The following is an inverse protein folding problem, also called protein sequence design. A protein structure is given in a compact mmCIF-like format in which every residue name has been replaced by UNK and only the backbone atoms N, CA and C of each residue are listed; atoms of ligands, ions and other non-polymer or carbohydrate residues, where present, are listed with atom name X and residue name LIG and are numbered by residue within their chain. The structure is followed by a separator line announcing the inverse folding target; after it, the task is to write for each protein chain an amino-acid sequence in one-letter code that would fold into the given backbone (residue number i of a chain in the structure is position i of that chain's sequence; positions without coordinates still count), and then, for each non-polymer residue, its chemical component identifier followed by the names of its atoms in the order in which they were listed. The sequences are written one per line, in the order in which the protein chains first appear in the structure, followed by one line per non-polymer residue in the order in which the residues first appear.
data_IF_014029199744
#
_entry.id   IF_014029199744
#
_cell.length_a   1.000
_cell.length_b   1.000
_cell.length_c   1.000
_cell.angle_alpha   90.00
_cell.angle_beta   90.00
_cell.angle_gamma   90.00
#
_symmetry.space_group_name_H-M   'P 1'
#
loop_
_entity.id
_entity.type
_entity.pdbx_description
1 polymer ?
#
# COMPACT_ATOMS: atom_id res chain seq x y z
N UNK A 1 -10.82 -51.18 108.61
CA UNK A 1 -9.95 -51.74 107.44
C UNK A 1 -11.13 -51.40 105.78
N UNK A 2 -11.05 -50.59 105.44
CA UNK A 2 -11.63 -50.55 104.15
C UNK A 2 -11.39 -49.41 103.16
N UNK A 3 -10.66 -50.11 101.98
CA UNK A 3 -10.15 -49.35 100.98
C UNK A 3 -10.82 -48.58 100.42
N UNK A 4 -10.88 -47.55 99.94
CA UNK A 4 -11.86 -46.39 98.99
C UNK A 4 -10.69 -45.85 98.02
N UNK A 5 -11.58 -47.28 96.49
CA UNK A 5 -11.15 -46.76 95.40
C UNK A 5 -12.04 -45.69 94.41
N UNK A 6 -10.59 -44.71 94.48
CA UNK A 6 -10.82 -43.56 93.25
C UNK A 6 -10.59 -43.60 92.07
N UNK A 7 -12.07 -43.78 91.48
CA UNK A 7 -11.95 -43.74 89.77
C UNK A 7 -12.12 -42.29 89.35
N UNK A 8 -11.10 -42.34 88.67
CA UNK A 8 -10.67 -40.94 88.10
C UNK A 8 -11.33 -41.40 86.55
N UNK A 9 -12.85 -40.90 86.21
CA UNK A 9 -13.12 -40.68 84.47
C UNK A 9 -12.61 -39.62 83.84
N UNK A 10 -11.77 -39.94 82.94
CA UNK A 10 -10.80 -39.27 81.40
C UNK A 10 -12.12 -39.00 80.64
N UNK A 11 -12.54 -37.24 80.61
CA UNK A 11 -13.30 -37.04 79.73
C UNK A 11 -12.31 -36.57 78.25
N UNK A 12 -12.80 -37.13 77.63
CA UNK A 12 -11.93 -37.21 76.13
C UNK A 12 -13.03 -36.18 75.52
N UNK A 13 -12.43 -34.73 75.40
CA UNK A 13 -12.92 -33.57 74.95
C UNK A 13 -12.53 -33.75 73.05
N UNK A 14 -13.49 -34.57 72.18
CA UNK A 14 -13.16 -34.45 70.69
C UNK A 14 -13.50 -33.32 70.35
N UNK A 15 -12.40 -32.37 69.88
CA UNK A 15 -12.51 -31.02 69.27
C UNK A 15 -12.78 -31.28 67.78
N UNK A 16 -13.75 -30.97 67.27
CA UNK A 16 -14.61 -31.14 65.71
C UNK A 16 -13.61 -29.69 65.08
N UNK A 17 -12.83 -30.03 64.49
CA UNK A 17 -12.33 -28.97 63.47
C UNK A 17 -13.31 -28.99 62.32
N UNK A 18 -14.14 -28.02 62.55
CA UNK A 18 -15.01 -27.99 61.53
C UNK A 18 -14.14 -26.76 60.40
N UNK A 19 -13.29 -27.57 59.54
CA UNK A 19 -12.78 -26.91 58.09
C UNK A 19 -13.90 -26.30 57.26
N UNK A 20 -14.30 -25.35 57.50
CA UNK A 20 -15.41 -24.38 56.19
C UNK A 20 -14.32 -24.18 55.29
N UNK A 21 -14.98 -25.55 53.83
CA UNK A 21 -14.29 -25.17 52.90
C UNK A 21 -14.93 -23.83 52.48
N UNK A 22 -14.63 -22.85 52.05
CA UNK A 22 -14.83 -21.43 51.38
C UNK A 22 -15.41 -22.59 50.02
N UNK A 23 -16.69 -22.48 49.86
CA UNK A 23 -17.05 -22.68 48.35
C UNK A 23 -17.26 -21.28 47.67
N UNK A 24 -15.84 -21.69 46.45
CA UNK A 24 -15.83 -20.49 45.63
C UNK A 24 -17.22 -20.54 44.98
N UNK A 25 -17.96 -19.50 45.10
CA UNK A 25 -18.79 -18.85 44.20
C UNK A 25 -17.97 -18.71 42.78
N UNK A 26 -18.53 -19.47 41.84
CA UNK A 26 -18.67 -19.49 41.06
C UNK A 26 -18.99 -17.85 40.68
N UNK A 27 -18.88 -17.12 40.42
CA UNK A 27 -19.03 -15.75 39.76
C UNK A 27 -18.54 -15.84 38.54
N UNK A 28 -19.25 -15.12 37.53
CA UNK A 28 -19.55 -15.67 36.29
C UNK A 28 -18.69 -14.48 36.01
N UNK A 29 -17.74 -14.08 35.33
CA UNK A 29 -16.65 -13.16 34.87
C UNK A 29 -17.66 -12.56 34.02
N UNK A 30 -17.35 -11.16 34.27
CA UNK A 30 -17.68 -9.67 33.33
C UNK A 30 -16.31 -9.41 32.82
N UNK A 31 -16.30 -9.00 32.04
CA UNK A 31 -15.07 -8.03 31.08
C UNK A 31 -15.57 -6.69 30.76
N UNK A 32 -15.44 -5.63 30.61
CA UNK A 32 -15.86 -4.66 30.79
C UNK A 32 -14.83 -3.88 29.88
N UNK A 33 -13.97 -4.19 29.51
CA UNK A 33 -12.95 -3.33 28.71
C UNK A 33 -11.75 -4.10 28.07
N UNK A 34 -11.76 -4.34 26.75
CA UNK A 34 -10.88 -4.55 26.18
C UNK A 34 -9.38 -3.44 25.64
N UNK A 35 -8.09 -3.27 26.54
CA UNK A 35 -7.50 -1.76 25.44
C UNK A 35 -6.12 -2.38 25.00
N UNK A 36 -5.75 -2.21 23.90
CA UNK A 36 -6.68 -1.52 22.63
C UNK A 36 -7.25 -2.32 22.44
N UNK A 37 -8.61 -1.76 22.13
CA UNK A 37 -10.08 -2.92 20.98
C UNK A 37 -9.71 -3.16 19.55
N UNK A 38 -8.39 -2.66 19.24
CA UNK A 38 -7.82 -2.74 17.84
C UNK A 38 -6.66 -2.91 17.80
N UNK A 39 -5.30 -3.81 17.72
CA UNK A 39 -4.15 -4.06 17.22
C UNK A 39 -3.66 -5.27 16.17
N UNK A 40 -2.28 -5.29 15.62
CA UNK A 40 -1.90 -6.10 14.65
C UNK A 40 -1.38 -7.33 15.53
N UNK A 41 -1.55 -8.16 15.44
CA UNK A 41 -0.32 -9.29 15.83
C UNK A 41 0.92 -9.20 16.76
N UNK A 42 1.07 -9.69 17.35
CA UNK A 42 2.00 -9.66 19.06
C UNK A 42 1.72 -8.89 19.78
N UNK A 43 1.03 -7.76 19.53
CA UNK A 43 0.51 -6.23 20.64
C UNK A 43 0.10 -7.05 21.85
N UNK A 44 0.10 -6.80 23.02
CA UNK A 44 -0.30 -7.14 24.20
C UNK A 44 -1.97 -6.33 24.59
N UNK A 45 -2.46 -7.08 25.00
CA UNK A 45 -3.55 -6.85 25.60
C UNK A 45 -4.33 -6.92 26.74
N UNK A 46 -4.69 -5.70 27.27
CA UNK A 46 -5.20 -5.74 28.94
C UNK A 46 -6.88 -5.95 28.47
N UNK A 47 -7.24 -7.18 29.32
CA UNK A 47 -8.82 -7.18 29.53
C UNK A 47 -9.11 -6.91 30.99
N UNK A 48 -9.82 -5.86 31.60
CA UNK A 48 -10.24 -5.03 32.07
C UNK A 48 -11.75 -5.59 33.20
N UNK A 49 -11.85 -5.91 33.83
CA UNK A 49 -13.83 -6.90 34.73
C UNK A 49 -13.97 -7.52 35.66
N UNK A 50 -14.30 -8.24 36.15
CA UNK A 50 -14.46 -9.35 37.51
C UNK A 50 -14.22 -10.42 37.19
N UNK A 51 -14.31 -11.19 38.41
CA UNK A 51 -14.19 -12.86 38.02
C UNK A 51 -13.40 -13.35 37.32
N UNK A 52 -12.28 -12.59 36.51
CA UNK A 52 -11.74 -13.01 35.60
C UNK A 52 -10.49 -13.73 36.08
N UNK A 53 -9.99 -14.70 36.97
CA UNK A 53 -9.06 -15.43 37.49
C UNK A 53 -8.57 -16.55 37.21
N UNK A 54 -10.28 -16.79 37.19
CA UNK A 54 -10.74 -18.28 36.58
C UNK A 54 -10.79 -18.42 35.13
N UNK A 55 -9.96 -17.86 34.10
CA UNK A 55 -10.07 -18.20 32.98
C UNK A 55 -8.98 -18.80 32.21
N UNK A 56 -9.38 -19.89 31.97
CA UNK A 56 -8.30 -20.67 31.52
C UNK A 56 -7.54 -20.77 30.02
N UNK A 57 -8.94 -20.26 28.68
CA UNK A 57 -8.64 -20.45 27.30
C UNK A 57 -8.34 -19.21 26.86
N UNK A 58 -8.21 -18.07 25.72
CA UNK A 58 -8.89 -17.53 24.83
C UNK A 58 -8.95 -17.74 23.73
N UNK A 59 -9.69 -17.33 22.87
CA UNK A 59 -9.66 -18.02 21.06
C UNK A 59 -10.07 -16.73 20.23
N UNK A 60 -9.36 -16.60 19.28
CA UNK A 60 -10.05 -15.58 17.95
C UNK A 60 -10.50 -16.24 17.34
N UNK A 61 -12.00 -15.94 17.41
CA UNK A 61 -13.60 -16.91 16.37
C UNK A 61 -13.10 -16.68 15.08
N UNK A 62 -12.63 -15.80 14.77
CA UNK A 62 -12.01 -16.06 12.97
C UNK A 62 -11.24 -16.93 12.53
N UNK A 63 -11.36 -18.29 12.20
CA UNK A 63 -10.53 -19.24 12.11
C UNK A 63 -9.94 -20.11 13.59
N UNK A 64 -10.40 -19.83 14.26
CA UNK A 64 -10.67 -20.43 16.05
C UNK A 64 -8.78 -20.09 16.25
N UNK A 65 -8.69 -19.43 16.30
CA UNK A 65 -6.69 -19.04 16.66
C UNK A 65 -6.49 -19.15 17.80
N UNK A 66 -6.05 -20.00 18.98
CA UNK A 66 -5.70 -19.85 20.47
C UNK A 66 -5.10 -18.98 20.75
N UNK A 67 -5.14 -18.02 22.00
CA UNK A 67 -4.06 -17.54 22.34
C UNK A 67 -3.57 -18.25 23.43
N UNK A 68 -2.08 -17.39 23.17
CA UNK A 68 -0.93 -18.34 24.03
C UNK A 68 -0.81 -17.29 25.12
N UNK A 69 -0.95 -17.64 26.62
CA UNK A 69 -1.44 -16.88 27.47
C UNK A 69 -1.18 -17.94 29.16
N UNK A 70 -0.76 -17.32 29.83
CA UNK A 70 -0.43 -18.33 31.60
C UNK A 70 -1.41 -17.39 32.01
N UNK A 71 -2.08 -18.64 32.38
CA UNK A 71 -3.52 -18.25 33.60
C UNK A 71 -3.19 -17.47 34.66
N UNK A 72 -1.84 -18.42 35.38
CA UNK A 72 -1.68 -17.77 37.00
C UNK A 72 -1.13 -16.35 36.98
N UNK A 73 -1.17 -15.57 36.14
CA UNK A 73 -0.77 -14.20 35.93
C UNK A 73 -2.12 -13.84 36.09
N UNK A 74 -3.41 -14.07 35.46
CA UNK A 74 -4.60 -13.64 35.76
C UNK A 74 -5.04 -13.22 37.00
N UNK A 75 -5.20 -11.78 37.34
CA UNK A 75 -5.77 -11.54 38.57
C UNK A 75 -7.50 -11.11 38.52
N UNK A 76 -8.25 -10.96 39.66
CA UNK A 76 -9.95 -10.92 39.53
C UNK A 76 -10.51 -9.43 38.82
N UNK A 77 -9.69 -9.07 38.53
CA UNK A 77 -9.97 -7.62 37.79
C UNK A 77 -9.37 -7.41 36.53
N UNK A 78 -8.06 -8.41 35.93
CA UNK A 78 -7.04 -8.59 34.68
C UNK A 78 -6.88 -9.44 34.35
N UNK A 79 -6.83 -9.67 32.83
CA UNK A 79 -5.84 -10.85 32.42
C UNK A 79 -5.05 -9.60 30.82
N UNK A 80 -3.79 -10.37 31.12
CA UNK A 80 -3.26 -9.44 29.74
C UNK A 80 -2.95 -10.62 28.96
N UNK A 81 -2.95 -10.53 27.61
CA UNK A 81 -2.55 -11.59 26.36
C UNK A 81 -2.29 -10.78 25.49
N UNK A 82 -1.70 -11.65 24.15
CA UNK A 82 -1.16 -11.28 23.00
C UNK A 82 -2.27 -11.50 22.27
N UNK A 83 -1.85 -10.27 20.60
CA UNK A 83 -2.82 -10.70 19.81
C UNK A 83 -2.01 -12.23 19.14
N UNK A 84 -2.07 -13.12 18.75
CA UNK A 84 -1.45 -14.34 17.65
C UNK A 84 -1.31 -13.81 16.88
N UNK A 85 -0.17 -13.80 16.26
CA UNK A 85 0.52 -13.72 14.76
C UNK A 85 0.03 -14.00 13.52
N UNK A 86 -0.56 -15.39 14.16
CA UNK A 86 -1.40 -15.78 12.42
C UNK A 86 -2.63 -15.61 13.17
N UNK A 87 -3.38 -14.53 13.56
CA UNK A 87 -4.81 -13.90 13.95
C UNK A 87 -5.19 -13.26 12.52
N UNK A 88 -6.32 -14.37 12.20
CA UNK A 88 -6.96 -13.34 10.83
C UNK A 88 -7.42 -11.96 11.07
N UNK A 89 -7.52 -11.04 9.83
CA UNK A 89 -7.52 -10.15 10.14
C UNK A 89 -8.98 -9.54 9.85
N UNK A 90 -9.14 -8.17 10.81
CA UNK A 90 -10.34 -8.24 10.68
C UNK A 90 -11.89 -7.71 11.79
N UNK A 91 -12.75 -7.45 11.70
CA UNK A 91 -13.55 -7.48 13.09
C UNK A 91 -13.81 -8.98 13.49
N UNK A 92 -13.94 -9.29 14.86
CA UNK A 92 -14.07 -10.77 15.21
C UNK A 92 -14.00 -10.78 16.82
N UNK A 93 -14.30 -11.83 17.48
CA UNK A 93 -14.38 -11.95 18.99
C UNK A 93 -13.37 -12.67 19.03
N UNK A 94 -12.82 -12.23 20.76
CA UNK A 94 -11.99 -13.05 21.18
C UNK A 94 -13.11 -13.67 22.85
N UNK A 95 -12.91 -14.69 22.23
CA UNK A 95 -13.56 -15.86 23.36
C UNK A 95 -12.80 -16.24 24.45
N UNK A 96 -13.30 -16.52 26.13
CA UNK A 96 -12.80 -16.24 26.77
C UNK A 96 -13.35 -17.78 27.19
N UNK A 97 -12.76 -18.77 28.09
CA UNK A 97 -13.52 -19.60 28.86
C UNK A 97 -12.85 -19.88 29.58
N UNK A 98 -13.75 -20.17 31.20
CA UNK A 98 -13.17 -20.15 32.46
C UNK A 98 -12.93 -21.93 33.27
N UNK A 99 -12.15 -22.26 33.92
CA UNK A 99 -12.31 -23.71 34.45
C UNK A 99 -13.90 -24.06 35.13
N UNK A 100 -14.80 -23.89 34.76
CA UNK A 100 -15.91 -24.26 34.91
C UNK A 100 -16.90 -24.09 33.77
N UNK A 101 -16.24 -23.91 32.76
CA UNK A 101 -16.75 -24.00 31.05
C UNK A 101 -17.88 -22.85 31.14
N UNK A 102 -17.76 -21.82 31.68
CA UNK A 102 -18.69 -20.65 30.95
C UNK A 102 -17.85 -20.22 30.73
N UNK A 103 -18.43 -19.26 29.12
CA UNK A 103 -18.08 -18.51 28.24
C UNK A 103 -18.63 -16.69 27.81
N UNK A 104 -17.93 -16.15 27.67
CA UNK A 104 -17.80 -14.69 27.47
C UNK A 104 -16.68 -14.40 26.08
N UNK A 105 -17.14 -13.17 25.71
CA UNK A 105 -16.31 -12.62 24.40
C UNK A 105 -17.09 -11.26 24.24
N UNK A 106 -15.75 -10.67 23.94
CA UNK A 106 -15.02 -9.44 23.55
C UNK A 106 -15.23 -8.91 21.94
N UNK A 107 -15.56 -8.13 21.76
CA UNK A 107 -15.31 -7.71 20.11
C UNK A 107 -13.70 -7.00 20.12
N UNK A 108 -13.04 -7.47 18.90
CA UNK A 108 -11.75 -6.93 18.34
C UNK A 108 -11.70 -6.98 17.20
N UNK A 109 -10.56 -6.30 16.74
CA UNK A 109 -10.08 -5.86 15.29
C UNK A 109 -8.56 -5.98 15.13
N UNK A 110 -8.11 -7.03 14.41
CA UNK A 110 -6.95 -7.46 14.02
C UNK A 110 -6.44 -6.91 12.95
N UNK A 111 -5.81 -6.07 13.41
CA UNK A 111 -5.20 -5.54 12.24
C UNK A 111 -3.67 -5.76 11.19
N UNK A 112 -3.87 -4.89 9.92
CA UNK A 112 -2.61 -5.50 8.96
C UNK A 112 -1.94 -4.30 8.54
N UNK A 113 -1.20 -4.43 8.32
CA UNK A 113 -0.23 -3.49 7.75
C UNK A 113 -0.39 -3.28 6.50
N UNK A 114 -0.36 -1.76 5.43
CA UNK A 114 -0.71 -2.00 4.47
C UNK A 114 0.19 -2.67 3.60
N UNK A 115 -0.42 -3.09 2.12
CA UNK A 115 -0.37 -3.41 1.28
C UNK A 115 -0.51 -2.71 -0.03
N UNK A 116 0.51 -2.11 -0.58
CA UNK A 116 0.66 -1.35 -2.20
C UNK A 116 0.78 -2.17 -2.90
N UNK A 117 0.17 -2.59 -4.04
CA UNK A 117 0.51 -2.99 -5.65
C UNK A 117 0.86 -2.63 -6.39
N UNK A 118 0.01 -1.28 -6.79
CA UNK A 118 0.28 -0.20 -7.34
C UNK A 118 0.35 1.42 -7.31
N UNK A 119 0.34 2.30 -8.46
CA UNK A 119 0.25 3.78 -8.07
C UNK A 119 -0.23 3.94 -9.45
N UNK A 120 -1.10 5.09 -9.68
CA UNK A 120 -1.78 5.64 -11.16
C UNK A 120 -1.63 7.52 -10.38
N UNK A 121 -1.15 8.53 -11.46
CA UNK A 121 0.00 8.17 -12.08
C UNK A 121 1.09 7.60 -11.05
N UNK A 122 2.24 7.17 -12.18
CA UNK A 122 3.62 6.18 -11.67
C UNK A 122 4.52 7.47 -11.13
N UNK A 123 3.86 8.67 -11.50
CA UNK A 123 4.70 10.30 -11.28
C UNK A 123 3.93 11.09 -10.40
N UNK A 124 4.58 12.41 -10.10
CA UNK A 124 3.72 13.48 -9.28
C UNK A 124 4.78 14.80 -9.90
N UNK A 125 3.53 15.52 -9.70
CA UNK A 125 4.40 16.93 -9.21
C UNK A 125 3.58 17.32 -7.89
N UNK A 126 4.22 18.80 -7.26
CA UNK A 126 3.64 19.28 -6.42
C UNK A 126 2.54 19.42 -6.69
N UNK A 127 2.04 18.89 -5.58
CA UNK A 127 0.49 18.96 -5.20
C UNK A 127 -0.76 18.39 -6.22
N UNK A 128 0.20 17.36 -7.17
CA UNK A 128 -0.78 16.29 -8.44
C UNK A 128 -1.62 14.98 -7.21
N UNK A 129 -2.55 14.29 -7.28
CA UNK A 129 -3.26 13.06 -6.87
C UNK A 129 -2.50 12.17 -7.54
N UNK A 130 -1.90 11.30 -6.27
CA UNK A 130 -1.80 9.69 -6.97
C UNK A 130 -2.36 9.12 -6.00
N UNK A 131 -3.04 7.57 -6.71
CA UNK A 131 -3.45 6.70 -6.50
C UNK A 131 -2.94 5.55 -6.02
N UNK A 132 -3.37 5.31 -4.48
CA UNK A 132 -2.02 3.93 -4.16
C UNK A 132 -3.02 2.42 -4.22
N UNK A 133 -2.95 1.98 -4.99
CA UNK A 133 -4.09 -0.06 -4.82
C UNK A 133 -3.43 -0.69 -3.88
N UNK A 134 -4.04 -1.17 -3.54
CA UNK A 134 -3.68 -2.30 -2.53
C UNK A 134 -4.37 -3.27 -1.50
N UNK A 135 -4.18 -2.96 -0.12
CA UNK A 135 -4.88 -4.10 0.54
C UNK A 135 -4.56 -3.31 2.27
N UNK A 136 -5.84 -2.97 2.79
CA UNK A 136 -5.97 -2.67 4.31
C UNK A 136 -5.43 -1.24 4.36
N UNK A 137 -5.84 -0.47 3.59
CA UNK A 137 -5.44 0.79 3.72
C UNK A 137 -6.12 1.86 3.91
N UNK A 138 -7.46 1.56 4.64
CA UNK A 138 -8.62 2.27 5.41
C UNK A 138 -8.29 2.91 6.47
N UNK A 139 -7.52 2.44 7.32
CA UNK A 139 -6.83 2.89 8.42
C UNK A 139 -5.36 4.00 7.92
N UNK A 140 -4.62 4.26 6.79
CA UNK A 140 -4.03 4.43 6.98
C UNK A 140 -4.25 6.14 7.16
N UNK A 141 -2.73 6.51 7.92
CA UNK A 141 -2.59 8.21 8.65
C UNK A 141 -1.57 8.63 8.17
N UNK A 142 -0.61 7.88 7.69
CA UNK A 142 0.30 8.62 7.31
C UNK A 142 1.10 8.04 6.08
N UNK A 143 1.77 9.21 5.11
CA UNK A 143 2.55 9.06 4.28
C UNK A 143 4.03 9.69 4.14
N UNK A 144 5.03 9.05 3.60
CA UNK A 144 6.22 9.75 3.65
C UNK A 144 6.80 9.32 2.79
N UNK A 145 7.83 10.41 1.65
CA UNK A 145 8.43 10.30 0.79
C UNK A 145 9.95 9.75 1.36
N UNK A 146 10.48 8.53 0.81
CA UNK A 146 11.91 8.00 1.32
C UNK A 146 12.60 8.58 1.28
N UNK A 147 13.31 8.78 2.17
CA UNK A 147 14.95 9.71 2.09
C UNK A 147 14.56 11.31 2.12
N UNK A 148 13.42 11.26 2.19
CA UNK A 148 13.19 12.85 2.98
C UNK A 148 12.98 13.03 4.00
N UNK A 149 12.32 14.45 4.09
CA UNK A 149 11.53 14.67 5.42
C UNK A 149 10.00 15.50 4.76
N UNK A 150 9.37 15.17 3.73
CA UNK A 150 8.78 15.50 2.96
C UNK A 150 7.30 14.32 3.02
N UNK A 151 6.09 14.94 3.50
CA UNK A 151 4.93 14.07 3.63
C UNK A 151 3.68 14.31 2.76
N UNK A 152 2.96 13.06 2.23
CA UNK A 152 2.12 13.40 1.80
C UNK A 152 0.99 13.86 2.35
N UNK A 153 -0.52 14.38 1.78
CA UNK A 153 -1.32 14.54 2.36
C UNK A 153 -2.77 13.33 2.13
N UNK A 154 -3.06 12.61 2.83
CA UNK A 154 -4.22 11.77 2.36
C UNK A 154 -5.53 12.45 2.47
N UNK A 155 -6.35 12.41 0.93
CA UNK A 155 -7.21 12.82 0.72
C UNK A 155 -8.67 11.80 0.56
N UNK A 156 -8.56 10.39 1.21
CA UNK A 156 -9.25 9.54 0.77
C UNK A 156 -8.22 7.90 1.21
N UNK A 157 -9.11 7.39 1.57
CA UNK A 157 -8.69 6.16 2.42
C UNK A 157 -9.70 5.25 2.54
N UNK A 158 -10.07 3.86 1.36
CA UNK A 158 -10.41 3.19 1.42
C UNK A 158 -10.28 1.28 1.82
N UNK A 159 -10.39 -0.01 1.80
CA UNK A 159 -9.78 -0.94 2.14
C UNK A 159 -8.78 -1.00 1.29
N UNK A 160 -9.24 -0.82 -0.49
CA UNK A 160 -8.32 -1.01 -1.68
C UNK A 160 -7.98 -0.17 -2.06
N UNK A 161 -7.86 1.44 -1.75
CA UNK A 161 -7.63 2.42 -2.58
C UNK A 161 -7.22 3.82 -1.18
N UNK A 162 -5.57 3.98 -1.45
CA UNK A 162 -5.58 5.45 -0.63
C UNK A 162 -5.29 6.04 -1.11
N UNK A 163 -5.44 7.60 -1.63
CA UNK A 163 -5.76 8.69 -2.46
C UNK A 163 -4.98 9.48 -2.09
N UNK A 164 -3.66 10.27 -2.51
CA UNK A 164 -2.96 10.79 -1.90
C UNK A 164 -2.60 11.99 -2.45
N UNK A 165 -2.03 13.41 -2.22
CA UNK A 165 -1.28 14.40 -2.57
C UNK A 165 -0.23 14.64 -2.24
N UNK A 166 1.45 14.53 -2.99
CA UNK A 166 2.20 14.45 -2.75
C UNK A 166 3.44 16.48 -2.87
N UNK A 167 3.74 16.54 -2.14
CA UNK A 167 4.00 17.87 -2.13
C UNK A 167 5.27 17.71 -3.09
N UNK A 168 6.18 19.21 -2.94
CA UNK A 168 7.29 19.46 -3.88
C UNK A 168 8.29 18.49 -3.24
N UNK A 169 9.57 17.77 -3.55
CA UNK A 169 10.28 17.17 -3.03
C UNK A 169 11.64 17.68 -3.50
N UNK A 170 12.77 17.63 -2.96
CA UNK A 170 13.88 16.98 -3.36
C UNK A 170 14.50 15.96 -4.32
N UNK A 171 13.55 15.11 -3.76
CA UNK A 171 14.11 13.73 -4.41
C UNK A 171 13.43 13.63 -6.13
N UNK A 172 14.71 13.08 -6.74
CA UNK A 172 13.91 12.98 -8.39
C UNK A 172 12.78 11.66 -8.36
N UNK A 173 13.54 10.89 -7.85
CA UNK A 173 12.05 9.56 -7.57
C UNK A 173 12.38 9.12 -6.23
N UNK A 174 11.21 8.32 -5.57
CA UNK A 174 10.99 7.75 -4.52
C UNK A 174 10.57 7.01 -4.32
N UNK A 175 10.37 6.10 -3.08
CA UNK A 175 9.28 4.87 -3.05
C UNK A 175 8.42 6.29 -1.74
N UNK A 176 7.27 5.37 -1.15
CA UNK A 176 6.37 5.85 -0.36
C UNK A 176 6.62 4.71 0.56
N UNK A 177 6.28 5.43 1.96
CA UNK A 177 5.73 5.00 3.38
C UNK A 177 4.76 5.14 3.93
N UNK A 178 4.02 4.07 3.91
CA UNK A 178 2.74 4.33 4.30
C UNK A 178 2.70 3.83 5.87
N UNK A 179 1.74 4.31 6.61
CA UNK A 179 1.60 3.67 8.39
C UNK A 179 0.10 3.85 8.36
N UNK A 180 0.05 2.57 8.68
CA UNK A 180 -1.51 2.40 9.85
C UNK A 180 -0.95 2.41 11.25
N UNK A 181 -2.46 2.17 11.94
CA UNK A 181 -2.25 1.74 13.30
C UNK A 181 -1.33 0.28 13.64
N UNK A 182 -1.08 -0.65 12.85
CA UNK A 182 -0.75 -2.11 12.81
C UNK A 182 0.63 -1.85 12.36
N UNK A 183 1.42 -0.66 11.33
CA UNK A 183 2.77 -0.58 11.17
C UNK A 183 3.15 0.27 9.88
N UNK A 184 4.09 0.52 9.49
CA UNK A 184 4.57 0.61 8.22
C UNK A 184 5.18 -0.25 6.88
N UNK A 185 4.24 0.30 5.84
CA UNK A 185 5.04 -0.39 4.82
C UNK A 185 5.60 0.59 3.45
N UNK A 186 6.46 0.15 3.22
CA UNK A 186 7.47 1.16 1.77
C UNK A 186 6.92 0.06 0.38
N UNK A 187 6.74 1.43 -0.24
CA UNK A 187 6.21 0.51 -2.29
C UNK A 187 7.53 -0.10 -2.51
N UNK A 188 7.28 -1.42 -3.02
CA UNK A 188 8.31 -1.93 -4.08
C UNK A 188 8.95 -1.37 -5.23
N UNK A 189 7.88 -0.40 -5.34
CA UNK A 189 8.21 0.50 -6.46
C UNK A 189 8.55 1.50 -6.29
N UNK A 190 8.91 2.87 -7.25
CA UNK A 190 9.29 4.32 -6.69
C UNK A 190 8.49 5.03 -7.77
N UNK A 191 7.62 6.23 -7.25
CA UNK A 191 7.39 7.05 -8.53
C UNK A 191 8.37 8.44 -8.48
N UNK A 192 8.27 8.82 -9.81
CA UNK A 192 9.28 9.77 -10.63
C UNK A 192 8.71 11.47 -9.88
N UNK A 193 9.75 11.63 -9.96
CA UNK A 193 9.05 13.66 -9.27
C UNK A 193 8.86 14.17 -10.70
N UNK A 194 8.39 14.48 -11.69
CA UNK A 194 7.84 15.15 -12.74
C UNK A 194 8.88 16.51 -12.71
N UNK A 195 8.56 17.32 -11.30
CA UNK A 195 9.26 18.83 -11.18
C UNK A 195 10.52 18.78 -11.24
N UNK A 196 11.42 17.36 -11.09
CA UNK A 196 12.89 16.62 -10.97
C UNK A 196 13.40 16.53 -12.24
N UNK A 197 12.96 16.12 -13.37
CA UNK A 197 13.08 15.67 -14.98
C UNK A 197 12.94 16.68 -16.46
N UNK A 198 13.34 16.23 -17.26
CA UNK A 198 13.21 16.87 -18.01
C UNK A 198 12.30 16.72 -19.17
N UNK A 199 11.20 17.56 -19.24
CA UNK A 199 10.10 17.53 -19.91
C UNK A 199 9.77 17.72 -20.93
N UNK A 200 9.33 16.64 -21.63
CA UNK A 200 9.26 16.65 -23.06
C UNK A 200 7.70 17.02 -23.43
N UNK A 201 6.71 16.23 -23.03
CA UNK A 201 5.25 16.89 -22.62
C UNK A 201 4.77 16.12 -21.48
N UNK A 202 3.60 17.04 -21.10
CA UNK A 202 3.09 16.90 -19.96
C UNK A 202 1.48 17.43 -19.94
N UNK A 203 1.16 18.89 -19.59
CA UNK A 203 0.06 19.75 -19.91
C UNK A 203 0.41 20.59 -21.43
N UNK A 204 1.42 20.29 -21.91
CA UNK A 204 1.85 20.98 -22.92
C UNK A 204 3.65 20.90 -23.31
N UNK A 205 4.30 20.90 -24.18
CA UNK A 205 5.49 21.09 -24.76
C UNK A 205 6.25 21.68 -23.58
N UNK A 206 7.47 20.79 -22.98
CA UNK A 206 8.54 21.44 -22.38
C UNK A 206 9.11 22.70 -22.85
N UNK A 207 10.01 23.23 -21.66
CA UNK A 207 10.73 24.41 -22.48
C UNK A 207 11.64 24.29 -22.92
N UNK A 208 11.58 24.66 -24.40
CA UNK A 208 12.47 24.55 -25.44
C UNK A 208 12.18 23.43 -26.58
N UNK A 209 11.33 22.78 -26.29
CA UNK A 209 10.76 21.39 -27.00
C UNK A 209 9.47 22.13 -27.68
N UNK A 210 9.44 21.74 -29.10
CA UNK A 210 8.86 21.70 -30.40
C UNK A 210 9.00 21.06 -31.14
N UNK A 211 7.19 20.74 -31.62
CA UNK A 211 6.25 19.87 -32.11
C UNK A 211 7.27 19.70 -34.13
N UNK A 212 8.27 18.47 -33.93
CA UNK A 212 8.72 18.34 -35.29
C UNK A 212 8.35 17.12 -36.41
N UNK A 213 7.04 16.71 -35.55
CA UNK A 213 5.95 15.37 -36.14
C UNK A 213 6.10 15.68 -37.57
N UNK A 214 5.71 14.26 -38.24
CA UNK A 214 5.39 13.89 -39.40
C UNK A 214 3.84 13.15 -39.76
N UNK A 215 3.52 13.11 -38.62
CA UNK A 215 1.90 12.74 -38.60
C UNK A 215 1.07 13.98 -38.00
N UNK A 216 -0.57 13.73 -38.00
CA UNK A 216 -0.89 15.04 -37.58
C UNK A 216 -0.86 15.10 -35.86
N UNK A 217 -0.35 15.77 -35.67
CA UNK A 217 -0.24 16.38 -33.93
C UNK A 217 -1.09 17.50 -33.51
N UNK A 218 -1.42 17.43 -32.58
CA UNK A 218 -2.33 18.11 -31.79
C UNK A 218 -2.49 17.97 -30.11
N UNK A 219 -2.31 18.75 -29.31
CA UNK A 219 -2.90 18.88 -28.00
C UNK A 219 -4.09 19.19 -27.70
N UNK A 220 -5.23 17.75 -27.19
CA UNK A 220 -6.27 17.42 -26.53
C UNK A 220 -6.18 17.99 -25.30
N UNK A 221 -7.39 18.91 -25.48
CA UNK A 221 -7.81 19.28 -24.08
C UNK A 221 -8.82 18.69 -23.39
N UNK A 222 -9.08 16.95 -23.58
CA UNK A 222 -10.01 16.44 -23.10
C UNK A 222 -9.89 15.31 -22.10
N UNK A 223 -9.81 16.02 -20.83
CA UNK A 223 -9.06 15.36 -19.26
C UNK A 223 -9.67 13.61 -19.53
N UNK A 224 -10.63 13.14 -19.99
CA UNK A 224 -10.66 11.87 -20.39
C UNK A 224 -9.92 11.13 -21.01
N UNK A 225 -8.81 11.78 -21.73
CA UNK A 225 -7.93 11.40 -22.75
C UNK A 225 -6.69 11.70 -22.48
N UNK A 226 -6.34 11.91 -21.20
CA UNK A 226 -5.21 12.83 -20.08
C UNK A 226 -4.70 11.73 -19.09
N UNK A 227 -3.61 11.62 -18.69
CA UNK A 227 -3.27 11.07 -17.72
C UNK A 227 -3.10 12.23 -16.15
N UNK A 228 -3.85 11.98 -15.68
CA UNK A 228 -4.18 12.87 -14.40
C UNK A 228 -4.25 14.02 -14.41
N UNK A 229 -4.31 14.46 -15.51
CA UNK A 229 -3.52 15.50 -15.95
C UNK A 229 -5.04 16.17 -17.10
N UNK A 230 -5.00 17.44 -17.30
CA UNK A 230 -6.34 17.90 -18.49
C UNK A 230 -5.34 18.06 -19.88
N UNK A 231 -4.62 17.52 -20.22
CA UNK A 231 -4.17 17.30 -21.72
C UNK A 231 -3.25 16.44 -21.64
N UNK A 232 -3.39 15.87 -23.26
CA UNK A 232 -2.25 15.02 -23.72
C UNK A 232 -2.22 15.12 -25.37
N UNK A 233 -1.03 15.02 -25.77
CA UNK A 233 -0.73 14.98 -27.06
C UNK A 233 -1.65 14.08 -27.85
N UNK A 234 -2.03 14.52 -29.10
CA UNK A 234 -3.13 13.23 -29.66
C UNK A 234 -1.97 13.32 -30.96
N UNK A 235 -1.87 12.48 -31.26
CA UNK A 235 -1.35 11.96 -32.81
C UNK A 235 -2.19 11.42 -33.94
N UNK A 236 -2.25 11.49 -34.76
CA UNK A 236 -2.96 11.36 -35.95
C UNK A 236 -2.23 10.28 -37.00
N UNK A 237 -2.14 9.25 -37.03
CA UNK A 237 -1.42 8.06 -38.03
C UNK A 237 -1.77 7.36 -39.17
N UNK A 238 -1.91 8.16 -40.41
CA UNK A 238 -2.59 7.64 -41.22
C UNK A 238 -2.07 6.14 -41.66
N UNK A 239 -3.66 5.57 -42.30
CA UNK A 239 -3.60 3.75 -42.74
C UNK A 239 -2.53 3.38 -43.58
N UNK A 240 -1.75 2.58 -43.33
CA UNK A 240 -0.19 1.89 -43.80
C UNK A 240 0.77 2.98 -43.52
N UNK A 241 1.01 4.25 -42.74
CA UNK A 241 1.58 5.03 -43.09
C UNK A 241 3.02 4.75 -42.12
N UNK A 242 4.39 5.49 -42.56
CA UNK A 242 5.48 5.21 -41.52
C UNK A 242 5.06 6.05 -41.01
N UNK A 243 4.49 6.66 -40.43
CA UNK A 243 4.45 8.34 -39.84
C UNK A 243 5.13 8.29 -37.93
N UNK A 244 5.62 9.75 -37.43
CA UNK A 244 6.23 9.67 -36.59
C UNK A 244 5.68 11.18 -35.48
N UNK A 245 5.66 11.14 -34.10
CA UNK A 245 5.39 11.83 -33.69
C UNK A 245 7.12 12.29 -33.43
N UNK A 246 7.26 13.65 -33.03
CA UNK A 246 9.04 13.78 -33.42
C UNK A 246 8.71 14.93 -32.12
N UNK A 247 9.60 14.88 -30.86
CA UNK A 247 10.17 16.39 -30.33
C UNK A 247 11.37 16.53 -29.93
N UNK A 248 10.81 18.10 -30.32
CA UNK A 248 12.36 19.06 -30.98
C UNK A 248 13.02 19.42 -29.77
N UNK A 249 13.93 19.52 -29.65
CA UNK A 249 14.89 20.10 -28.41
C UNK A 249 15.79 21.23 -28.99
N UNK A 250 15.28 22.33 -28.47
CA UNK A 250 16.53 23.32 -28.33
C UNK A 250 17.83 23.15 -28.40
N UNK A 251 18.38 22.54 -27.27
CA UNK A 251 19.35 22.31 -26.52
C UNK A 251 19.81 20.58 -26.88
N UNK A 252 20.70 20.55 -27.00
CA UNK A 252 21.32 18.81 -26.90
C UNK A 252 21.26 18.19 -25.42
N UNK A 253 20.41 16.93 -25.63
CA UNK A 253 20.24 16.32 -24.95
C UNK A 253 21.49 15.22 -25.19
N UNK A 254 22.01 14.84 -23.93
CA UNK A 254 22.64 13.97 -23.50
C UNK A 254 22.28 12.88 -22.92
N UNK A 255 22.02 11.68 -23.73
CA UNK A 255 21.58 10.39 -23.12
C UNK A 255 21.70 10.05 -21.77
N UNK A 256 23.07 10.06 -21.61
CA UNK A 256 23.54 9.28 -20.36
C UNK A 256 23.55 10.12 -19.25
N UNK A 257 22.86 11.56 -18.95
CA UNK A 257 22.66 12.51 -18.26
C UNK A 257 21.35 11.63 -17.70
N UNK A 258 21.15 10.52 -18.21
CA UNK A 258 19.60 9.93 -17.66
C UNK A 258 19.35 8.68 -17.95
N UNK A 259 18.25 8.13 -16.68
CA UNK A 259 18.49 6.90 -16.64
C UNK A 259 17.32 5.83 -17.87
N UNK A 260 16.34 6.91 -17.98
CA UNK A 260 15.02 6.60 -18.61
C UNK A 260 14.63 7.24 -19.69
N UNK A 261 13.71 6.93 -20.51
CA UNK A 261 12.42 7.58 -21.10
C UNK A 261 11.46 6.76 -20.94
N UNK A 262 10.94 7.46 -19.84
CA UNK A 262 9.52 7.33 -19.60
C UNK A 262 8.33 8.11 -20.25
N UNK A 263 6.78 7.75 -20.26
CA UNK A 263 5.45 8.01 -21.15
C UNK A 263 4.73 6.90 -20.80
N UNK A 264 3.31 8.21 -20.93
CA UNK A 264 2.02 7.02 -20.85
C UNK A 264 1.82 7.25 -22.60
N UNK A 265 1.12 6.19 -22.95
CA UNK A 265 0.34 6.32 -24.20
C UNK A 265 -0.62 5.17 -24.17
N UNK A 266 -2.07 6.10 -24.90
CA UNK A 266 -2.89 5.67 -25.24
C UNK A 266 -3.28 4.94 -26.63
N UNK A 267 -3.24 3.55 -26.69
CA UNK A 267 -3.40 3.08 -28.40
C UNK A 267 -4.61 3.46 -29.03
N UNK A 268 -5.02 3.35 -30.39
CA UNK A 268 -6.12 3.66 -31.23
C UNK A 268 -7.22 2.15 -31.56
N UNK A 269 -7.43 1.79 -32.20
CA UNK A 269 -8.09 1.30 -32.37
C UNK A 269 -7.87 -0.89 -32.76
N UNK A 270 -6.69 -0.29 -32.74
CA UNK A 270 -5.83 -1.84 -33.09
C UNK A 270 -4.80 -1.70 -32.13
N UNK A 271 -4.14 -2.58 -31.48
CA UNK A 271 -2.74 -2.90 -31.26
C UNK A 271 -1.79 -2.50 -32.41
N UNK A 272 -0.81 -1.86 -31.84
CA UNK A 272 0.26 -0.83 -32.67
C UNK A 272 1.81 -1.26 -32.02
N UNK A 273 3.06 -1.14 -32.82
CA UNK A 273 4.07 -1.39 -32.67
C UNK A 273 4.52 0.55 -33.37
N UNK A 274 5.35 0.67 -31.83
CA UNK A 274 6.12 2.14 -32.11
C UNK A 274 6.72 2.42 -31.83
N UNK A 275 8.00 2.37 -32.97
CA UNK A 275 9.35 2.47 -32.79
C UNK A 275 10.01 3.89 -32.00
N UNK A 276 10.48 3.48 -30.74
CA UNK A 276 11.39 4.69 -30.42
C UNK A 276 12.67 5.15 -30.38
N UNK A 277 13.32 6.36 -30.92
CA UNK A 277 14.48 6.18 -31.21
C UNK A 277 15.27 7.84 -30.92
N UNK A 278 15.95 8.07 -30.46
CA UNK A 278 16.72 9.34 -30.55
C UNK A 278 17.05 9.92 -32.33
N UNK A 279 16.95 10.78 -32.28
CA UNK A 279 17.85 11.18 -33.94
C UNK A 279 19.71 11.36 -34.29
N UNK A 280 19.95 10.84 -35.13
CA UNK A 280 19.08 10.74 -36.33
C UNK A 280 18.63 9.06 -36.59
N UNK A 281 17.38 9.15 -37.39
CA UNK A 281 16.70 8.26 -37.49
C UNK A 281 17.19 7.09 -38.69
N UNK A 282 17.86 5.87 -38.38
CA UNK A 282 17.89 5.09 -39.05
C UNK A 282 19.69 4.49 -38.60
N UNK A 283 19.95 4.85 -37.50
CA UNK A 283 20.42 4.48 -36.44
C UNK A 283 20.05 3.02 -35.96
N UNK A 284 20.88 2.08 -35.46
CA UNK A 284 20.81 0.95 -34.55
C UNK A 284 19.99 0.99 -33.45
N UNK A 285 19.48 2.29 -32.81
CA UNK A 285 19.45 2.70 -31.31
C UNK A 285 17.60 3.48 -31.35
N UNK A 286 17.11 1.97 -31.53
CA UNK A 286 15.25 2.54 -31.55
C UNK A 286 14.73 1.13 -30.83
N UNK A 287 13.77 1.44 -29.91
CA UNK A 287 13.19 0.07 -29.08
C UNK A 287 12.11 0.30 -29.60
N UNK A 288 11.40 -0.90 -29.85
CA UNK A 288 9.84 -0.88 -30.51
C UNK A 288 9.19 -1.59 -29.31
N UNK A 289 7.72 -0.61 -29.11
CA UNK A 289 6.48 -0.73 -28.24
C UNK A 289 5.72 -1.19 -28.96
N UNK A 290 5.13 -2.37 -27.84
CA UNK A 290 3.76 -2.58 -27.91
C UNK A 290 2.98 -1.38 -27.21
N UNK A 291 1.56 -1.08 -27.87
CA UNK A 291 0.71 -0.59 -27.58
C UNK A 291 -0.67 -0.78 -27.74
N UNK A 292 -1.07 -1.32 -26.39
CA UNK A 292 -2.52 -1.65 -26.75
C UNK A 292 -3.91 -0.97 -27.37
N UNK A 293 -4.68 -1.64 -27.77
CA UNK A 293 -5.68 -1.32 -28.50
C UNK A 293 -6.57 -0.50 -27.17
N UNK A 294 -6.86 0.72 -27.50
CA UNK A 294 -7.72 1.80 -26.32
C UNK A 294 -7.29 1.32 -24.93
N UNK A 295 -5.79 1.53 -24.84
CA UNK A 295 -5.72 1.06 -22.62
C UNK A 295 -4.63 2.10 -22.63
N UNK A 296 -4.51 2.79 -21.72
CA UNK A 296 -3.60 3.67 -21.25
C UNK A 296 -2.32 2.69 -21.17
N UNK A 297 -1.54 3.09 -21.35
CA UNK A 297 -0.12 2.25 -20.85
C UNK A 297 1.08 2.82 -20.63
N UNK A 298 1.79 2.87 -19.42
CA UNK A 298 2.87 3.25 -18.96
C UNK A 298 4.06 2.77 -19.33
N UNK A 299 4.87 3.60 -20.12
CA UNK A 299 6.23 2.74 -20.70
C UNK A 299 7.56 3.31 -20.15
N UNK A 300 8.50 2.63 -19.89
CA UNK A 300 9.64 2.70 -19.55
C UNK A 300 11.28 1.98 -19.79
N UNK A 301 11.84 2.84 -20.97
CA UNK A 301 12.70 2.68 -22.10
C UNK A 301 14.41 3.19 -21.26
N UNK A 302 14.89 2.15 -20.30
CA UNK A 302 15.87 2.51 -19.93
C UNK A 302 17.19 3.32 -20.87
N UNK A 303 17.50 4.32 -20.07
CA UNK A 303 19.07 4.69 -21.77
C UNK A 303 19.95 3.37 -21.72
N UNK A 304 20.34 3.04 -20.55
CA UNK A 304 21.36 1.76 -20.79
C UNK A 304 21.21 1.00 -21.19
N UNK A 305 21.95 0.49 -22.43
CA UNK A 305 21.79 -0.76 -22.95
C UNK A 305 20.76 -0.25 -24.44
N UNK A 306 19.67 0.72 -24.59
CA UNK A 306 19.43 1.61 -25.40
C UNK A 306 19.69 2.55 -26.25
N UNK A 307 19.93 3.58 -25.28
CA UNK A 307 20.51 4.88 -26.05
C UNK A 307 21.71 5.44 -25.62
N UNK A 308 22.09 4.48 -25.00
CA UNK A 308 23.65 5.24 -24.44
C UNK A 308 24.62 5.99 -25.15
N UNK A 309 24.90 6.49 -25.06
CA UNK A 309 25.95 7.74 -25.69
C UNK A 309 25.72 8.67 -26.73
N UNK A 310 24.64 8.92 -26.39
CA UNK A 310 23.82 9.39 -28.26
C UNK A 310 23.82 10.86 -27.33
N UNK A 311 23.84 12.07 -28.03
CA UNK A 311 23.87 13.14 -28.03
C UNK A 311 22.87 13.88 -29.40
N UNK A 312 21.32 14.02 -29.04
CA UNK A 312 20.67 14.21 -29.93
C UNK A 312 19.98 15.64 -29.44
N UNK A 313 19.04 15.73 -30.46
CA UNK A 313 17.78 17.02 -30.35
C UNK A 313 16.45 16.78 -30.56
N UNK A 314 16.47 15.80 -30.24
CA UNK A 314 15.39 14.83 -30.74
C UNK A 314 14.84 13.51 -30.34
N UNK A 315 13.54 13.38 -30.39
CA UNK A 315 13.00 11.66 -29.86
C UNK A 315 12.11 11.38 -30.77
N UNK A 316 11.53 10.28 -31.35
CA UNK A 316 10.83 10.20 -32.68
C UNK A 316 10.36 8.92 -31.82
N UNK A 317 8.69 8.89 -32.60
CA UNK A 317 7.98 7.76 -31.80
C UNK A 317 7.09 7.67 -33.30
N UNK A 318 7.95 6.67 -34.11
CA UNK A 318 7.40 6.05 -35.31
C UNK A 318 5.96 5.03 -35.46
N UNK A 319 4.95 5.21 -36.12
CA UNK A 319 4.12 4.21 -35.68
C UNK A 319 4.92 2.80 -37.13
N UNK A 320 4.66 1.82 -36.82
CA UNK A 320 4.90 0.91 -38.13
C UNK A 320 3.38 0.72 -38.67
N UNK A 321 3.97 0.87 -40.36
CA UNK A 321 2.88 0.88 -41.29
C UNK A 321 2.11 0.11 -41.78
N UNK A 322 1.63 -1.30 -40.89
CA UNK A 322 0.94 -2.29 -40.51
C UNK A 322 -0.72 -1.95 -40.44
N UNK A 323 -0.99 -1.29 -40.18
CA UNK A 323 -2.82 -0.74 -39.82
C UNK A 323 -3.50 -0.68 -40.56
N UNK A 324 -4.29 -1.51 -40.43
CA UNK A 324 -5.56 -1.17 -41.73
C UNK A 324 -6.61 -0.16 -41.73
N UNK A 325 -6.49 0.70 -40.64
CA UNK A 325 -7.18 2.53 -40.53
C UNK A 325 -6.44 2.97 -39.93
N UNK A 326 -6.59 4.35 -39.88
CA UNK A 326 -6.04 5.40 -39.43
C UNK A 326 -5.97 5.53 -37.83
N UNK A 327 -4.58 5.01 -36.99
CA UNK A 327 -4.81 5.15 -35.73
C UNK A 327 -4.66 6.80 -35.08
N UNK A 328 -5.36 6.76 -33.90
CA UNK A 328 -5.30 8.00 -33.05
C UNK A 328 -4.97 7.42 -31.65
N UNK A 329 -3.47 7.77 -31.56
CA UNK A 329 -3.02 7.65 -30.47
C UNK A 329 -3.08 8.70 -29.56
N UNK A 330 -2.90 8.84 -27.92
CA UNK A 330 -2.56 9.70 -26.82
C UNK A 330 -1.19 9.72 -26.09
N UNK A 331 -0.42 10.23 -26.16
CA UNK A 331 0.93 10.66 -25.24
C UNK A 331 0.50 11.64 -24.31
N UNK A 332 1.26 11.03 -22.64
CA UNK A 332 1.39 12.29 -21.77
C UNK A 332 2.28 11.86 -21.26
N UNK A 333 2.65 12.55 -20.41
CA UNK A 333 4.04 12.84 -19.24
C UNK A 333 5.41 12.13 -20.19
N UNK A 334 5.32 12.37 -20.84
CA UNK A 334 6.87 12.04 -22.01
C UNK A 334 7.84 12.59 -21.12
N UNK A 335 9.22 12.07 -20.25
CA UNK A 335 9.97 12.87 -19.58
C UNK A 335 11.21 11.61 -19.54
N UNK A 336 12.28 12.40 -19.66
CA UNK A 336 13.40 11.85 -19.70
C UNK A 336 13.96 12.22 -18.28
N UNK A 337 14.15 11.02 -17.38
CA UNK A 337 14.02 10.43 -15.82
C UNK A 337 15.77 10.63 -15.38
N UNK A 338 16.02 11.13 -14.55
CA UNK A 338 17.40 11.70 -14.07
C UNK A 338 17.76 10.40 -12.98
#
# INVERSE_FOLDING_TARGET
MFKTIITITAFFGCALLITSCKKNVDINPTANEIAPDSAAGNTLLTITGSGLRNVQSAVFDLGNVPVAFNPNFNTDNAILIRVPIDANVGAQHIVFTTTSGYQFSLPFTVLAVPSITSAFPQEWQAGSTVTLTGNYLESSNHVAIVGTVDTGTIISASAKQLVITLPASSASSAKLAITNNAGTTTTDFSLINMDKQLKLFTEGYGAGIQDWSWSASSISADPNLAVASTQSLKEVYAKGGWQGMSLHSDDNIVTSDYSALTFYVKGGTEDNLVDVSPDPQGTAKKVTVTVPANVWTYVTIPVVGNFDGITTQRFDFQIHGNSDADQTLYFDNILLVH
#
